data_IF_834326495158
#
_entry.id   IF_834326495158
#
_cell.length_a   1.000
_cell.length_b   1.000
_cell.length_c   1.000
_cell.angle_alpha   90.00
_cell.angle_beta   90.00
_cell.angle_gamma   90.00
#
_symmetry.space_group_name_H-M   'P 1'
#
loop_
_entity.id
_entity.type
_entity.pdbx_description
1 polymer ?
#
# COMPACT_ATOMS: atom_id res chain seq x y z
N UNK A 1 -21.28 -9.16 -0.63
CA UNK A 1 -19.89 -9.02 -0.14
C UNK A 1 -19.87 -8.71 1.53
N UNK A 2 -19.19 -9.68 2.11
CA UNK A 2 -19.48 -9.30 3.56
C UNK A 2 -17.26 -9.52 4.19
N UNK A 3 -17.67 -8.26 5.30
CA UNK A 3 -16.10 -8.42 5.67
C UNK A 3 -15.86 -9.67 6.71
N UNK A 4 -14.69 -10.78 6.63
CA UNK A 4 -14.73 -11.43 7.53
C UNK A 4 -13.93 -11.65 8.25
N UNK A 5 -12.70 -10.99 8.09
CA UNK A 5 -11.48 -10.99 8.95
C UNK A 5 -10.90 -9.38 9.13
N UNK A 6 -10.57 -8.64 9.92
CA UNK A 6 -9.75 -8.08 9.49
C UNK A 6 -7.89 -8.72 10.09
N UNK A 7 -6.90 -8.52 9.60
CA UNK A 7 -5.53 -8.73 9.53
C UNK A 7 -4.67 -7.78 10.27
N UNK A 8 -3.97 -7.84 11.29
CA UNK A 8 -3.03 -6.83 11.40
C UNK A 8 -1.67 -7.38 10.63
N UNK A 9 -1.49 -8.56 10.21
CA UNK A 9 -0.31 -8.95 9.36
C UNK A 9 -1.18 -9.93 8.15
N UNK A 10 -0.02 -9.73 7.01
CA UNK A 10 -0.26 -10.68 5.87
C UNK A 10 0.80 -10.90 4.92
N UNK A 11 1.14 -12.61 4.94
CA UNK A 11 2.40 -12.80 3.95
C UNK A 11 2.03 -13.20 2.55
N UNK A 12 2.74 -12.49 1.41
CA UNK A 12 2.05 -12.77 0.50
C UNK A 12 3.77 -12.94 -0.99
N UNK A 13 3.75 -13.30 -1.91
CA UNK A 13 5.02 -13.06 -2.62
C UNK A 13 6.18 -13.10 -2.23
N UNK A 14 6.90 -13.78 -1.10
CA UNK A 14 7.95 -13.58 0.23
C UNK A 14 7.82 -12.20 1.18
N UNK A 15 7.26 -11.55 0.75
CA UNK A 15 6.46 -10.45 1.80
C UNK A 15 6.10 -10.22 3.33
N UNK A 16 6.42 -9.96 3.94
CA UNK A 16 5.53 -10.12 4.83
C UNK A 16 5.18 -8.44 5.54
N UNK A 17 3.49 -7.79 5.11
CA UNK A 17 3.09 -6.56 5.61
C UNK A 17 2.39 -6.53 6.75
N UNK A 18 2.27 -5.34 7.17
CA UNK A 18 1.89 -5.20 8.54
C UNK A 18 0.81 -4.00 8.60
N UNK A 19 -0.23 -4.26 9.42
CA UNK A 19 -0.66 -2.76 9.56
C UNK A 19 0.22 -1.76 10.32
N UNK A 20 -0.29 -0.24 9.91
CA UNK A 20 0.71 1.18 10.66
C UNK A 20 0.61 0.52 11.98
N UNK A 21 -0.49 0.49 12.17
CA UNK A 21 -0.76 0.53 14.00
C UNK A 21 0.18 -0.63 14.47
N UNK A 22 0.29 -1.99 13.63
CA UNK A 22 0.94 -3.39 14.69
C UNK A 22 2.17 -2.58 14.14
N UNK A 23 2.78 -1.95 13.38
CA UNK A 23 3.96 -1.45 13.32
C UNK A 23 4.62 -0.70 14.39
N UNK A 24 3.69 0.00 14.99
CA UNK A 24 3.92 0.84 16.28
C UNK A 24 4.67 0.33 16.85
N UNK A 25 5.93 0.68 18.04
CA UNK A 25 7.15 0.39 18.64
C UNK A 25 7.86 -0.91 18.61
N UNK A 26 7.84 -1.20 16.61
CA UNK A 26 8.65 -2.94 16.36
C UNK A 26 9.60 -2.13 15.54
N UNK A 27 10.75 -2.90 15.83
CA UNK A 27 12.15 -2.98 15.51
C UNK A 27 11.81 -2.71 13.70
N UNK A 28 11.14 -2.83 13.11
CA UNK A 28 10.51 -3.29 11.58
C UNK A 28 9.14 -2.37 11.55
N UNK A 29 8.96 -1.58 10.91
CA UNK A 29 7.98 -0.68 9.69
C UNK A 29 7.67 -1.87 8.87
N UNK A 30 6.46 -2.31 8.16
CA UNK A 30 6.32 -3.46 6.95
C UNK A 30 5.08 -2.65 6.85
N UNK A 31 4.63 -1.47 6.53
CA UNK A 31 3.43 -1.09 6.34
C UNK A 31 3.12 -0.18 5.45
N UNK A 32 4.72 0.01 4.53
CA UNK A 32 4.80 0.57 3.30
C UNK A 32 4.28 -0.15 2.27
N UNK A 33 3.83 0.88 1.36
CA UNK A 33 3.49 0.16 0.03
C UNK A 33 4.22 1.31 -0.97
N UNK A 34 4.40 0.13 -2.46
CA UNK A 34 4.62 0.63 -3.27
C UNK A 34 3.84 -0.32 -4.50
N UNK A 35 2.72 0.62 -5.55
CA UNK A 35 2.33 -0.08 -6.73
C UNK A 35 3.12 1.02 -8.01
N UNK A 36 3.74 0.08 -9.12
CA UNK A 36 4.04 1.12 -10.41
C UNK A 36 2.86 1.25 -11.40
N UNK A 37 2.93 2.73 -11.75
CA UNK A 37 1.91 3.33 -12.25
C UNK A 37 1.75 2.41 -13.37
N UNK A 38 0.47 2.58 -14.46
CA UNK A 38 0.19 1.94 -16.03
C UNK A 38 1.30 2.47 -16.96
N UNK A 39 1.31 3.76 -16.76
CA UNK A 39 2.13 4.82 -17.34
C UNK A 39 3.67 4.40 -17.61
N UNK A 40 4.82 4.03 -18.60
CA UNK A 40 6.30 4.21 -18.09
C UNK A 40 6.67 5.44 -18.54
N UNK A 41 7.53 6.33 -17.33
CA UNK A 41 7.77 7.10 -17.84
C UNK A 41 6.74 8.81 -16.49
N UNK A 42 6.08 8.08 -16.70
CA UNK A 42 4.65 8.69 -15.81
C UNK A 42 5.46 8.97 -14.06
N UNK A 43 4.57 10.02 -13.28
CA UNK A 43 4.77 9.93 -11.89
C UNK A 43 3.56 9.52 -11.49
N UNK A 44 3.13 8.27 -12.17
CA UNK A 44 1.86 7.85 -11.76
C UNK A 44 2.40 6.04 -10.48
N UNK A 45 3.12 6.60 -10.22
CA UNK A 45 3.82 5.56 -8.92
C UNK A 45 3.28 6.08 -7.70
N UNK A 46 2.25 5.10 -7.08
CA UNK A 46 1.85 5.26 -5.97
C UNK A 46 2.49 4.58 -4.51
N UNK A 47 2.46 5.31 -3.73
CA UNK A 47 3.25 5.57 -2.54
C UNK A 47 1.99 5.62 -1.31
N UNK A 48 1.90 4.16 -0.54
CA UNK A 48 1.42 4.27 0.41
C UNK A 48 1.63 4.06 1.89
N UNK A 49 0.84 3.64 2.44
CA UNK A 49 1.03 3.42 4.40
C UNK A 49 -0.54 2.34 4.46
N UNK A 50 -0.22 0.80 4.75
CA UNK A 50 -1.45 0.05 5.07
C UNK A 50 -1.62 0.56 5.80
N UNK A 51 -2.77 1.01 6.47
CA UNK A 51 -4.06 1.05 7.34
C UNK A 51 -4.82 -0.41 8.28
N UNK A 52 -5.19 -1.01 6.71
CA UNK A 52 -6.40 -2.13 7.06
C UNK A 52 -5.79 -3.19 6.42
N UNK A 53 -6.22 -4.24 6.83
CA UNK A 53 -6.14 -5.37 5.74
C UNK A 53 -7.44 -6.33 6.01
N UNK A 54 -8.04 -6.34 5.04
CA UNK A 54 -9.56 -6.98 4.90
C UNK A 54 -9.81 -8.24 4.31
N UNK A 55 -10.33 -9.01 4.71
CA UNK A 55 -10.68 -10.47 4.34
C UNK A 55 -12.02 -10.32 4.14
N UNK A 56 -12.12 -10.47 2.69
CA UNK A 56 -13.40 -10.42 2.50
C UNK A 56 -14.12 -11.28 1.47
N UNK A 57 -15.80 -12.28 1.97
CA UNK A 57 -16.46 -13.23 1.18
C UNK A 57 -17.44 -12.91 0.45
N UNK A 58 -17.67 -13.35 -0.69
CA UNK A 58 -17.97 -12.53 -1.78
C UNK A 58 -18.56 -13.86 -1.95
N UNK A 59 -19.98 -14.02 -2.01
CA UNK A 59 -21.32 -15.85 -2.86
C UNK A 59 -20.64 -15.76 -4.03
N UNK A 60 -19.94 -16.95 -4.72
CA UNK A 60 -20.59 -17.56 -5.84
C UNK A 60 -21.26 -18.95 -5.99
N UNK A 61 -21.87 -19.11 -6.79
CA UNK A 61 -22.64 -19.94 -7.31
C UNK A 61 -21.97 -21.36 -7.03
N UNK A 62 -21.00 -22.00 -6.46
CA UNK A 62 -20.16 -22.75 -6.13
C UNK A 62 -19.77 -23.23 -5.02
N UNK A 63 -18.99 -21.89 -4.94
CA UNK A 63 -18.46 -22.11 -3.06
C UNK A 63 -18.00 -20.12 -2.53
N UNK A 64 -17.47 -20.40 -1.10
CA UNK A 64 -17.39 -18.43 -0.51
C UNK A 64 -16.17 -18.85 -1.21
N UNK A 65 -16.14 -17.47 -1.97
CA UNK A 65 -14.87 -16.95 -2.83
C UNK A 65 -14.05 -15.56 -1.46
N UNK A 66 -13.42 -15.89 -1.48
CA UNK A 66 -12.53 -15.13 -0.62
C UNK A 66 -11.01 -14.13 -1.22
N UNK A 67 -11.18 -12.86 -1.10
CA UNK A 67 -10.65 -12.05 -1.35
C UNK A 67 -9.94 -10.92 -0.03
N UNK A 68 -8.70 -10.28 -0.51
CA UNK A 68 -7.65 -9.69 0.35
C UNK A 68 -7.53 -8.56 -0.32
N UNK A 69 -7.91 -7.74 0.52
CA UNK A 69 -7.71 -5.75 0.30
C UNK A 69 -6.83 -5.41 1.15
N UNK A 70 -5.80 -4.72 0.74
CA UNK A 70 -5.16 -3.79 1.46
C UNK A 70 -5.78 -2.53 1.32
N UNK A 71 -6.08 -1.89 2.89
CA UNK A 71 -6.98 -0.26 2.58
C UNK A 71 -5.43 0.52 3.19
N UNK A 72 -5.38 1.55 2.01
CA UNK A 72 -3.73 2.14 1.84
C UNK A 72 -4.05 3.96 2.35
N UNK A 73 -3.44 4.60 2.99
CA UNK A 73 -3.65 5.81 2.72
C UNK A 73 -2.05 6.20 1.35
N UNK A 74 -2.40 6.52 0.66
CA UNK A 74 -1.66 7.22 -0.06
C UNK A 74 -0.94 8.83 -0.55
N UNK A 75 0.17 8.52 -0.61
CA UNK A 75 0.77 10.02 -0.90
C UNK A 75 0.40 10.27 -2.01
N UNK A 76 0.55 11.85 -2.68
CA UNK A 76 0.32 12.61 -3.56
C UNK A 76 1.34 11.82 -4.55
N UNK A 77 0.77 11.35 -5.87
CA UNK A 77 1.75 10.86 -6.93
C UNK A 77 2.00 11.82 -7.48
N UNK A 78 1.20 13.19 -7.61
CA UNK A 78 2.21 14.41 -8.81
C UNK A 78 3.40 14.94 -8.16
N UNK A 79 3.61 15.74 -9.18
CA UNK A 79 4.63 16.22 -9.13
C UNK A 79 5.20 17.21 -7.71
N UNK A 80 3.78 17.82 -7.41
CA UNK A 80 3.73 18.23 -5.39
C UNK A 80 4.38 17.39 -4.77
N UNK A 81 3.77 16.43 -4.95
CA UNK A 81 3.80 15.26 -3.20
C UNK A 81 4.98 14.16 -4.11
N UNK A 82 5.52 13.86 -4.96
CA UNK A 82 6.84 12.82 -4.99
C UNK A 82 7.56 13.60 -6.58
N UNK A 83 8.96 13.22 -6.04
CA UNK A 83 9.87 13.51 -6.58
C UNK A 83 10.75 12.19 -6.55
N UNK A 84 11.24 11.80 -8.14
CA UNK A 84 12.08 10.78 -8.73
C UNK A 84 13.18 11.34 -8.55
N UNK A 85 14.44 11.12 -7.77
CA UNK A 85 15.89 11.70 -8.57
C UNK A 85 15.92 9.91 -9.22
N UNK A 86 16.31 10.23 -11.00
CA UNK A 86 16.43 9.40 -11.66
C UNK A 86 18.31 9.03 -11.58
N UNK A 87 18.95 9.56 -10.98
CA UNK A 87 20.61 9.11 -10.58
C UNK A 87 20.29 8.11 -9.45
N UNK A 88 20.04 7.98 -8.73
CA UNK A 88 19.75 7.50 -7.12
C UNK A 88 18.60 6.59 -7.23
N UNK A 89 17.65 6.68 -7.79
CA UNK A 89 16.47 5.90 -7.60
C UNK A 89 16.06 5.97 -6.13
N UNK A 90 16.16 7.17 -5.65
CA UNK A 90 15.85 8.23 -4.74
C UNK A 90 14.32 8.63 -4.63
N UNK A 91 13.39 8.33 -3.71
CA UNK A 91 11.76 8.68 -3.88
C UNK A 91 11.29 10.07 -2.89
N UNK A 92 11.86 10.76 -3.07
CA UNK A 92 11.16 11.85 -2.01
C UNK A 92 9.42 12.32 -1.87
N UNK A 93 8.96 11.53 -0.62
CA UNK A 93 7.61 12.09 -0.65
C UNK A 93 7.18 13.01 0.02
N UNK A 94 6.14 14.17 -0.39
CA UNK A 94 5.87 15.46 0.71
C UNK A 94 4.66 14.23 1.67
N UNK A 95 4.86 14.19 2.67
CA UNK A 95 4.13 14.01 4.12
C UNK A 95 3.04 14.42 4.23
N UNK A 96 3.21 15.65 3.70
CA UNK A 96 1.53 16.39 3.96
C UNK A 96 0.35 16.09 2.91
N UNK A 97 1.30 16.28 1.55
CA UNK A 97 0.00 15.68 0.38
C UNK A 97 -0.08 14.76 0.31
N UNK A 98 -1.72 14.17 0.15
CA UNK A 98 -2.27 12.84 -0.02
C UNK A 98 -3.05 13.10 -1.41
N UNK A 99 -3.03 11.56 -1.43
CA UNK A 99 -4.05 11.20 -2.90
C UNK A 99 -5.23 11.33 -2.62
N UNK A 100 -5.92 12.17 -3.01
CA UNK A 100 -7.64 13.09 -2.96
C UNK A 100 -8.55 11.70 -3.49
N UNK A 101 -8.11 11.19 -4.75
CA UNK A 101 -8.93 10.47 -5.20
C UNK A 101 -9.58 8.96 -4.33
N UNK A 102 -10.90 8.43 -4.59
CA UNK A 102 -11.46 7.53 -3.54
C UNK A 102 -11.23 6.21 -3.98
N UNK A 103 -9.76 5.65 -4.15
CA UNK A 103 -9.30 4.30 -4.30
C UNK A 103 -8.89 3.87 -3.55
N UNK A 104 -8.51 3.66 -2.10
CA UNK A 104 -8.08 3.13 -0.77
C UNK A 104 -7.66 1.82 -1.13
N UNK A 105 -7.94 1.16 -1.94
CA UNK A 105 -7.78 -0.29 -1.64
C UNK A 105 -7.16 -0.74 -2.91
N UNK A 106 -6.39 -1.96 -2.59
CA UNK A 106 -5.00 -2.19 -3.12
C UNK A 106 -5.27 -4.09 -3.37
N UNK A 107 -5.05 -4.79 -3.88
CA UNK A 107 -4.86 -6.48 -4.06
C UNK A 107 -3.25 -6.18 -3.62
N UNK A 108 -3.09 -7.58 -2.53
CA UNK A 108 -1.97 -7.88 -2.44
C UNK A 108 -1.02 -8.57 -3.02
N UNK A 109 -1.22 -9.07 -3.88
CA UNK A 109 -0.51 -9.65 -5.93
C UNK A 109 0.15 -8.19 -6.20
N UNK A 110 -0.65 -6.95 -6.44
CA UNK A 110 -0.15 -6.04 -6.86
C UNK A 110 0.99 -5.36 -6.19
N UNK A 111 1.53 -5.65 -5.28
CA UNK A 111 1.96 -4.71 -4.47
C UNK A 111 3.50 -4.78 -3.87
N UNK A 112 4.53 -4.03 -3.95
CA UNK A 112 5.52 -4.76 -3.57
C UNK A 112 5.71 -3.89 -2.09
N UNK A 113 6.68 -4.17 -0.58
CA UNK A 113 6.89 -3.75 0.26
C UNK A 113 8.01 -2.41 -0.07
N UNK A 114 7.57 -1.35 0.91
CA UNK A 114 9.19 -0.25 0.54
C UNK A 114 9.00 0.39 2.09
N UNK A 115 9.54 0.65 2.52
CA UNK A 115 10.51 1.42 3.52
C UNK A 115 10.57 2.88 3.54
N UNK A 116 10.28 3.89 4.90
CA UNK A 116 9.95 5.69 4.46
C UNK A 116 11.20 6.04 5.83
N UNK A 117 11.88 6.66 5.69
CA UNK A 117 12.52 7.23 6.39
C UNK A 117 12.93 8.41 6.25
N UNK A 118 12.84 9.66 7.65
CA UNK A 118 12.55 10.69 7.44
C UNK A 118 13.98 11.42 6.80
N UNK A 119 13.51 12.47 6.05
CA UNK A 119 14.29 13.48 5.65
C UNK A 119 15.71 13.48 6.51
N UNK A 120 17.17 13.43 6.14
CA UNK A 120 18.05 14.58 7.34
C UNK A 120 18.10 15.67 7.77
#
# INVERSE_FOLDING_TARGET
MRCVKEWHTYFINGYKFHTHEWSKGKKTSNCGVYVKGLTEGSYDDFYGIIHKIYELEYNSTTSPNRVVLFYCEWFDPSRAGTRVDPRFNIVELNQRLRYGPFDPFILPSNVRQVYYVPYP
#
